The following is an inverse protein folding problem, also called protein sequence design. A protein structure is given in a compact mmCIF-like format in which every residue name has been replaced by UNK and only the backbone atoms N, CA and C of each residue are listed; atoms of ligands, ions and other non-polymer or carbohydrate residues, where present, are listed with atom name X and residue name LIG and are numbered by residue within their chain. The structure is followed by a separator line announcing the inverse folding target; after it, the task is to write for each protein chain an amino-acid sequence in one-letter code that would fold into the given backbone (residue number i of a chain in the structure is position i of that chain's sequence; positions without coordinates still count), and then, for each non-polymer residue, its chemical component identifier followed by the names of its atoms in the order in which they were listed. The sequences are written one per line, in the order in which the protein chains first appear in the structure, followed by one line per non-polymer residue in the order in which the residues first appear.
data_IF_778140486967
#
_entry.id   IF_778140486967
#
_cell.length_a   1.000
_cell.length_b   1.000
_cell.length_c   1.000
_cell.angle_alpha   90.00
_cell.angle_beta   90.00
_cell.angle_gamma   90.00
#
_symmetry.space_group_name_H-M   'P 1'
#
loop_
_entity.id
_entity.type
_entity.pdbx_description
1 polymer ?
#
# COMPACT_ATOMS: atom_id res chain seq x y z
N UNK A 1 -30.44 14.60 6.01
CA UNK A 1 -29.76 13.99 5.33
C UNK A 1 -28.40 14.90 4.97
N UNK A 2 -28.73 15.99 4.54
CA UNK A 2 -27.77 16.97 3.89
C UNK A 2 -26.29 17.09 5.41
N UNK A 3 -27.30 17.35 6.12
CA UNK A 3 -26.53 17.87 7.24
C UNK A 3 -25.36 17.21 7.95
N UNK A 4 -26.01 15.84 7.97
CA UNK A 4 -24.94 14.56 8.39
C UNK A 4 -23.94 14.18 7.35
N UNK A 5 -24.19 14.37 6.00
CA UNK A 5 -23.48 13.94 4.67
C UNK A 5 -22.61 15.05 5.15
N UNK A 6 -22.66 16.30 5.13
CA UNK A 6 -21.80 17.57 5.35
C UNK A 6 -20.82 16.97 6.37
N UNK A 7 -21.28 17.09 7.79
CA UNK A 7 -20.66 16.28 8.91
C UNK A 7 -19.83 15.45 9.04
N UNK A 8 -19.93 14.34 8.00
CA UNK A 8 -19.34 13.05 7.76
C UNK A 8 -18.22 13.62 6.75
N UNK A 9 -18.28 14.50 5.58
CA UNK A 9 -17.18 15.11 4.74
C UNK A 9 -16.24 15.67 5.59
N UNK A 10 -16.66 16.51 6.73
CA UNK A 10 -15.87 17.26 7.63
C UNK A 10 -14.82 16.58 8.49
N UNK A 11 -15.44 15.45 8.78
CA UNK A 11 -14.47 14.58 9.95
C UNK A 11 -13.68 13.79 8.92
N UNK A 12 -14.07 13.37 7.79
CA UNK A 12 -13.16 12.76 7.09
C UNK A 12 -11.88 13.51 6.42
N UNK A 13 -12.27 14.70 6.22
CA UNK A 13 -11.50 15.67 5.72
C UNK A 13 -10.05 16.11 7.32
N UNK A 14 -10.62 15.94 8.40
CA UNK A 14 -10.15 16.30 9.43
C UNK A 14 -9.05 15.03 9.77
N UNK A 15 -9.59 14.09 9.44
CA UNK A 15 -8.68 12.64 9.42
C UNK A 15 -7.27 12.69 8.34
N UNK A 16 -7.79 13.56 7.31
CA UNK A 16 -6.94 13.24 6.28
C UNK A 16 -6.02 13.97 6.29
N UNK A 17 -6.25 15.09 6.63
CA UNK A 17 -5.07 16.44 7.29
C UNK A 17 -4.02 15.87 8.31
N UNK A 18 -4.42 15.41 9.50
CA UNK A 18 -3.82 15.06 10.44
C UNK A 18 -2.86 13.74 10.15
N UNK A 19 -3.16 13.25 8.92
CA UNK A 19 -2.02 12.02 8.36
C UNK A 19 -1.10 12.52 7.69
N UNK A 20 -1.77 13.66 6.71
CA UNK A 20 -0.67 14.45 5.96
C UNK A 20 -0.06 15.41 6.35
N UNK A 21 -0.31 15.98 7.92
CA UNK A 21 0.45 16.63 8.77
C UNK A 21 1.37 15.93 9.76
N UNK A 22 1.80 14.59 9.48
CA UNK A 22 2.19 13.59 10.52
C UNK A 22 3.42 13.68 10.27
N UNK A 23 4.70 13.89 11.15
CA UNK A 23 5.93 14.50 10.92
C UNK A 23 6.77 13.11 10.89
N UNK A 24 6.32 11.47 10.84
CA UNK A 24 6.79 10.80 10.37
C UNK A 24 6.40 9.70 9.85
N UNK A 25 6.90 8.71 8.99
CA UNK A 25 5.86 7.38 8.62
C UNK A 25 5.15 6.80 9.20
N UNK A 26 5.91 6.54 10.48
CA UNK A 26 5.35 5.84 11.32
C UNK A 26 3.80 6.22 12.72
N UNK A 27 3.85 7.95 12.54
CA UNK A 27 3.13 8.89 12.60
C UNK A 27 2.06 8.37 12.25
N UNK A 28 1.97 8.73 10.57
CA UNK A 28 0.78 9.16 9.53
C UNK A 28 0.12 7.25 9.57
N UNK A 29 0.92 6.07 10.07
CA UNK A 29 0.45 4.94 10.08
C UNK A 29 -0.40 4.44 11.25
N UNK A 30 0.34 5.21 12.08
CA UNK A 30 -0.78 5.02 13.53
C UNK A 30 -1.83 5.89 13.60
N UNK A 31 -1.72 7.13 13.02
CA UNK A 31 -3.10 7.77 12.64
C UNK A 31 -3.92 6.87 11.78
N UNK A 32 -3.37 6.28 10.71
CA UNK A 32 -4.40 6.13 9.60
C UNK A 32 -5.33 4.52 10.20
N UNK A 33 -4.32 4.05 11.36
CA UNK A 33 -5.18 2.84 11.90
C UNK A 33 -6.82 3.26 12.60
N UNK A 34 -6.48 4.74 12.87
CA UNK A 34 -7.58 5.24 13.63
C UNK A 34 -8.79 5.97 12.94
N UNK A 35 -8.82 5.97 11.88
CA UNK A 35 -9.33 6.50 10.79
C UNK A 35 -10.70 5.88 10.37
N UNK A 36 -12.02 6.21 10.44
CA UNK A 36 -13.38 5.31 9.80
C UNK A 36 -13.02 5.25 8.70
N UNK A 37 -12.88 3.88 8.44
CA UNK A 37 -12.96 2.93 6.85
C UNK A 37 -14.41 3.49 6.05
N UNK A 38 -14.29 3.06 4.93
CA UNK A 38 -15.55 3.39 4.37
C UNK A 38 -16.07 2.48 4.07
N UNK A 39 -16.87 1.55 3.42
CA UNK A 39 -18.11 1.05 3.91
C UNK A 39 -17.45 0.09 2.59
N UNK A 40 -17.08 0.10 1.43
CA UNK A 40 -16.40 -0.43 0.32
C UNK A 40 -15.33 -0.88 0.45
N UNK A 41 -14.30 -0.44 1.25
CA UNK A 41 -13.29 -0.75 1.67
C UNK A 41 -12.02 -1.79 1.29
N UNK A 42 -12.84 -2.88 1.78
CA UNK A 42 -12.26 -4.44 1.89
C UNK A 42 -12.72 -4.63 0.17
N UNK A 43 -13.11 -3.93 -0.42
CA UNK A 43 -13.26 -4.20 -2.37
C UNK A 43 -12.68 -3.57 -2.93
N UNK A 44 -12.23 -2.33 -2.24
CA UNK A 44 -11.35 -1.56 -3.02
C UNK A 44 -9.72 -1.40 -3.03
N UNK A 45 -9.14 -1.85 -1.93
CA UNK A 45 -7.65 -1.91 -0.77
C UNK A 45 -6.97 -2.15 -1.44
N UNK A 46 -7.19 -3.22 -2.72
CA UNK A 46 -6.40 -3.84 -3.49
C UNK A 46 -5.89 -2.69 -5.08
N UNK A 47 -7.19 -2.21 -5.56
CA UNK A 47 -6.75 -1.40 -6.51
C UNK A 47 -6.23 -0.16 -6.34
N UNK A 48 -6.79 0.46 -4.98
CA UNK A 48 -5.81 1.90 -4.14
C UNK A 48 -4.48 1.27 -4.06
N UNK A 49 -3.64 0.24 -3.56
CA UNK A 49 -2.76 0.26 -3.32
C UNK A 49 -1.97 0.18 -4.27
N UNK A 50 -2.48 -0.45 -5.64
CA UNK A 50 -2.00 -0.80 -6.85
C UNK A 50 -1.93 0.58 -7.55
N UNK A 51 -2.81 1.49 -7.55
CA UNK A 51 -2.58 3.28 -8.32
C UNK A 51 -1.51 3.58 -7.26
N UNK A 52 -1.40 3.22 -6.01
CA UNK A 52 -0.17 4.25 -4.97
C UNK A 52 1.19 3.74 -5.53
N UNK A 53 1.60 2.60 -5.56
CA UNK A 53 2.33 1.86 -6.05
C UNK A 53 2.78 1.81 -7.54
N UNK A 54 2.07 2.26 -8.25
CA UNK A 54 2.37 3.10 -9.55
C UNK A 54 2.83 4.37 -9.76
N UNK A 55 2.03 5.42 -8.74
CA UNK A 55 3.14 6.54 -7.94
C UNK A 55 4.34 6.40 -7.73
N UNK A 56 4.33 6.01 -6.34
CA UNK A 56 5.79 5.42 -5.84
C UNK A 56 6.83 5.13 -6.31
N UNK A 57 6.71 4.20 -7.97
CA UNK A 57 7.40 3.64 -8.73
C UNK A 57 7.18 4.62 -9.97
N UNK A 58 6.93 5.66 -9.99
CA UNK A 58 6.64 6.00 -11.58
C UNK A 58 7.97 6.81 -12.23
N UNK A 59 8.22 6.87 -13.55
CA UNK A 59 9.55 7.53 -13.90
C UNK A 59 9.12 9.20 -14.14
N UNK A 60 7.84 9.43 -13.81
CA UNK A 60 7.85 11.38 -14.48
C UNK A 60 7.53 11.45 -13.14
N UNK A 61 6.99 10.68 -11.60
CA UNK A 61 6.18 11.51 -10.51
C UNK A 61 7.46 12.39 -9.86
N UNK A 62 8.61 11.61 -9.79
CA UNK A 62 9.59 13.15 -9.45
C UNK A 62 10.87 11.88 -9.41
N UNK A 63 12.32 12.18 -9.05
CA UNK A 63 13.72 11.91 -9.34
C UNK A 63 13.67 10.54 -8.26
N UNK A 64 12.71 10.59 -6.97
CA UNK A 64 12.81 9.66 -6.25
C UNK A 64 12.01 8.29 -6.73
N UNK A 65 10.79 8.78 -7.38
CA UNK A 65 10.21 7.65 -7.71
C UNK A 65 10.59 7.00 -9.12
N UNK A 66 11.68 7.76 -9.71
CA UNK A 66 12.29 6.95 -10.65
C UNK A 66 13.27 6.03 -10.27
N UNK A 67 14.05 6.75 -9.01
CA UNK A 67 15.07 6.32 -8.64
C UNK A 67 14.82 4.96 -7.86
N UNK A 68 13.34 4.64 -7.23
CA UNK A 68 12.43 3.53 -6.90
C UNK A 68 12.03 2.29 -8.07
N UNK A 69 12.35 2.79 -9.19
CA UNK A 69 11.53 1.78 -10.30
C UNK A 69 12.67 1.58 -11.15
N UNK A 70 14.20 2.18 -11.51
CA UNK A 70 15.27 1.73 -11.33
C UNK A 70 15.88 0.10 -10.06
N UNK A 71 15.56 0.28 -8.69
CA UNK A 71 15.44 -0.47 -8.46
C UNK A 71 14.83 -1.49 -7.98
N UNK A 72 13.36 -1.43 -8.69
CA UNK A 72 12.18 -2.42 -8.69
C UNK A 72 12.67 -3.13 -10.21
N UNK A 73 13.49 -2.47 -11.45
CA UNK A 73 13.23 -3.21 -12.34
C UNK A 73 14.72 -4.21 -12.27
N UNK A 74 15.89 -3.24 -11.25
CA UNK A 74 16.87 -4.44 -10.90
C UNK A 74 16.90 -5.74 -10.12
N UNK A 75 15.73 -5.92 -9.63
CA UNK A 75 15.24 -6.96 -9.11
C UNK A 75 14.79 -8.32 -10.45
N UNK A 76 14.86 -8.09 -11.45
CA UNK A 76 14.70 -9.36 -12.60
C UNK A 76 13.22 -9.34 -12.51
N UNK A 77 13.40 -11.13 -12.44
CA UNK A 77 12.04 -12.17 -12.47
C UNK A 77 12.03 -12.65 -10.95
N UNK A 78 13.07 -11.93 -10.07
CA UNK A 78 13.20 -12.60 -8.41
C UNK A 78 11.39 -12.54 -7.77
N UNK A 79 11.48 -13.52 -7.29
CA UNK A 79 9.89 -13.79 -6.66
C UNK A 79 10.22 -12.29 -5.04
N UNK A 80 8.96 -11.76 -5.16
CA UNK A 80 8.81 -10.42 -4.13
C UNK A 80 7.83 -11.03 -3.12
N UNK A 81 8.02 -11.04 -1.85
CA UNK A 81 7.51 -11.60 -0.67
C UNK A 81 7.34 -9.93 0.32
N UNK A 82 6.08 -9.64 0.67
CA UNK A 82 6.49 -8.92 1.82
C UNK A 82 6.60 -9.95 3.27
N UNK A 83 7.49 -9.94 3.53
CA UNK A 83 8.16 -11.04 5.00
C UNK A 83 7.49 -10.22 6.32
N UNK A 84 7.04 -10.51 6.81
CA UNK A 84 6.75 -10.20 8.28
C UNK A 84 6.52 -10.88 9.68
N UNK A 85 6.62 -10.70 10.72
CA UNK A 85 5.98 -11.32 12.10
C UNK A 85 4.63 -10.66 12.53
N UNK A 86 4.19 -9.87 12.19
CA UNK A 86 2.63 -9.31 12.92
C UNK A 86 1.60 -9.70 12.34
N UNK A 87 1.84 -11.21 12.08
CA UNK A 87 0.52 -11.83 11.58
C UNK A 87 -0.53 -10.74 9.99
N UNK A 88 0.85 -10.28 9.47
CA UNK A 88 -0.35 -9.69 8.28
C UNK A 88 0.14 -10.85 7.11
N UNK A 89 -1.23 -11.74 6.81
CA UNK A 89 -1.08 -12.52 5.78
C UNK A 89 -2.30 -12.27 4.69
N UNK A 90 -2.28 -10.66 4.88
CA UNK A 90 -3.11 -10.58 3.05
C UNK A 90 -2.02 -9.47 2.30
N UNK A 91 -1.46 -8.51 3.11
CA UNK A 91 -0.54 -7.93 2.23
C UNK A 91 1.16 -8.36 2.35
N UNK A 92 1.32 -9.35 3.28
CA UNK A 92 2.48 -10.67 3.37
C UNK A 92 1.94 -11.70 3.73
N UNK A 93 3.28 -12.21 4.22
CA UNK A 93 3.53 -13.78 4.66
C UNK A 93 4.41 -13.49 5.63
N UNK A 94 2.97 -14.14 6.81
CA UNK A 94 4.02 -13.90 8.45
C UNK A 94 4.78 -15.24 8.53
N UNK A 95 5.54 -14.94 8.62
CA UNK A 95 7.40 -15.83 9.38
C UNK A 95 7.32 -15.66 11.04
N UNK A 96 6.04 -15.73 12.13
CA UNK A 96 6.74 -15.94 12.81
C UNK A 96 6.14 -16.95 13.54
N UNK A 97 6.28 -18.27 13.03
CA UNK A 97 6.49 -19.56 13.44
C UNK A 97 5.19 -19.84 14.43
N UNK A 98 4.22 -19.10 14.61
CA UNK A 98 3.13 -19.43 15.03
C UNK A 98 2.43 -20.34 14.12
N UNK A 99 1.15 -21.71 14.46
CA UNK A 99 0.42 -22.83 13.60
C UNK A 99 -0.27 -21.91 12.89
N UNK A 100 -1.24 -20.32 13.45
CA UNK A 100 -1.90 -19.48 12.91
C UNK A 100 -1.39 -19.15 11.64
N UNK A 101 0.19 -18.85 11.49
CA UNK A 101 0.40 -18.56 10.25
C UNK A 101 1.36 -19.53 9.55
N UNK A 102 1.20 -20.71 9.81
CA UNK A 102 1.97 -21.71 9.06
C UNK A 102 2.15 -21.74 7.79
N UNK A 103 0.49 -21.55 7.06
CA UNK A 103 -0.02 -21.47 5.59
C UNK A 103 0.55 -19.84 5.26
N UNK A 104 1.74 -20.02 3.33
CA UNK A 104 2.05 -19.08 3.36
C UNK A 104 0.48 -18.52 3.17
N UNK A 105 0.90 -16.49 3.33
CA UNK A 105 0.49 -15.41 3.21
C UNK A 105 -0.40 -15.47 1.88
N UNK A 106 -1.30 -14.38 1.54
CA UNK A 106 -1.57 -14.03 0.09
C UNK A 106 -1.04 -13.06 -0.29
N UNK A 107 0.29 -12.10 0.08
CA UNK A 107 1.54 -11.38 -0.50
C UNK A 107 0.64 -10.50 -1.07
N UNK A 108 -0.35 -10.14 -0.95
CA UNK A 108 -1.02 -8.98 -2.61
C UNK A 108 0.51 -7.94 -2.56
N UNK A 109 1.06 -7.49 -1.60
CA UNK A 109 1.58 -6.62 -1.28
C UNK A 109 2.98 -6.56 -2.79
N UNK A 110 3.79 -7.95 -2.46
CA UNK A 110 4.58 -8.76 -3.57
C UNK A 110 3.86 -9.18 -5.19
N UNK A 111 2.47 -9.24 -4.86
CA UNK A 111 2.15 -9.61 -6.13
C UNK A 111 1.55 -8.27 -7.00
N UNK A 112 1.50 -6.97 -6.42
CA UNK A 112 1.20 -6.07 -6.58
C UNK A 112 2.37 -5.55 -7.42
N UNK A 113 3.76 -5.62 -6.83
CA UNK A 113 5.24 -4.91 -6.45
C UNK A 113 5.73 -5.65 -8.34
N UNK A 114 5.45 -6.85 -8.30
CA UNK A 114 5.73 -7.56 -9.33
C UNK A 114 4.70 -7.48 -10.77
N UNK A 115 3.60 -7.35 -10.49
CA UNK A 115 2.58 -7.13 -11.53
C UNK A 115 3.75 -5.49 -12.50
N UNK A 116 3.52 -4.22 -11.08
CA UNK A 116 4.02 -2.90 -11.38
C UNK A 116 5.73 -3.12 -12.29
N UNK A 117 6.50 -4.05 -11.36
CA UNK A 117 7.59 -4.16 -12.40
C UNK A 117 7.91 -4.41 -13.70
N UNK A 118 7.07 -5.78 -14.11
CA UNK A 118 6.62 -5.77 -15.33
C UNK A 118 6.03 -5.04 -16.19
N UNK A 119 4.83 -4.35 -16.12
CA UNK A 119 4.22 -3.19 -16.51
C UNK A 119 5.15 -2.16 -16.71
N UNK A 120 6.24 -1.93 -16.15
CA UNK A 120 7.17 -1.02 -16.23
C UNK A 120 8.22 -1.23 -17.14
N UNK A 121 8.73 -2.42 -17.02
CA UNK A 121 9.34 -3.32 -17.83
C UNK A 121 9.11 -2.98 -19.22
N UNK A 122 7.67 -3.24 -19.41
CA UNK A 122 7.15 -2.91 -20.96
C UNK A 122 6.98 -1.83 -21.66
N UNK A 123 7.50 -0.88 -21.10
CA UNK A 123 7.08 0.18 -20.78
C UNK A 123 8.69 1.04 -21.65
N UNK A 124 9.80 0.16 -20.89
CA UNK A 124 11.15 0.98 -21.36
C UNK A 124 11.92 0.25 -23.15
N UNK A 125 10.71 -0.26 -24.02
CA UNK A 125 11.04 -0.83 -25.16
C UNK A 125 10.81 0.01 -26.12
#
# INVERSE_FOLDING_TARGET
EQARQAQQQRRDQAQRDRIWNASTPGEAKRLGRKVTMRSDWEDIKVGVMRDLLRQKFSPYQSAGSAARLVELLATGDEEMVEGNDWHDNWWGDCKCGRPECSAPGLNWLGRLLMEIREEFRGRQV
#
